data_IF_022672871457
#
_entry.id   IF_022672871457
#
_cell.length_a   1.000
_cell.length_b   1.000
_cell.length_c   1.000
_cell.angle_alpha   90.00
_cell.angle_beta   90.00
_cell.angle_gamma   90.00
#
_symmetry.space_group_name_H-M   'P 1'
#
loop_
_entity.id
_entity.type
_entity.pdbx_description
1 polymer ?
#
# COMPACT_ATOMS: atom_id res chain seq x y z
N UNK A 1 8.20 9.07 -10.87
CA UNK A 1 7.43 9.41 -12.38
C UNK A 1 5.84 8.88 -11.98
N UNK A 2 5.43 8.55 -12.21
CA UNK A 2 4.27 7.74 -12.11
C UNK A 2 3.21 8.58 -11.17
N UNK A 3 1.64 9.59 -11.62
CA UNK A 3 1.44 9.63 -10.49
C UNK A 3 0.89 11.10 -10.66
N UNK A 4 1.57 11.61 -11.33
CA UNK A 4 1.48 13.25 -12.16
C UNK A 4 0.70 13.98 -12.95
N UNK A 5 -0.11 13.18 -13.00
CA UNK A 5 -1.25 13.66 -14.06
C UNK A 5 -1.73 15.61 -13.65
N UNK A 6 -2.05 15.49 -12.70
CA UNK A 6 -1.98 17.09 -12.12
C UNK A 6 -1.41 18.19 -12.54
N UNK A 7 0.13 17.15 -12.56
CA UNK A 7 1.59 18.30 -12.73
C UNK A 7 1.46 18.80 -14.46
N UNK A 8 0.64 17.94 -15.41
CA UNK A 8 0.55 18.68 -16.70
C UNK A 8 -0.23 19.83 -16.90
N UNK A 9 -1.32 20.01 -15.81
CA UNK A 9 -2.05 21.36 -15.94
C UNK A 9 -1.18 22.20 -15.92
N UNK A 10 0.06 22.61 -15.20
CA UNK A 10 1.07 23.46 -15.19
C UNK A 10 2.01 23.71 -16.00
N UNK A 11 2.53 22.34 -16.68
CA UNK A 11 3.56 21.92 -17.08
C UNK A 11 3.34 20.28 -17.93
N UNK A 12 2.71 20.71 -19.19
CA UNK A 12 1.99 19.76 -19.89
C UNK A 12 3.44 19.33 -20.65
N UNK A 13 4.52 19.93 -21.14
CA UNK A 13 5.36 19.81 -21.74
C UNK A 13 6.37 18.36 -21.03
N UNK A 14 6.41 18.42 -19.82
CA UNK A 14 7.20 17.61 -18.75
C UNK A 14 6.24 16.66 -18.84
N UNK A 15 5.11 16.32 -18.74
CA UNK A 15 4.35 15.28 -18.58
C UNK A 15 3.91 14.24 -19.81
N UNK A 16 3.83 13.06 -19.58
CA UNK A 16 3.07 12.17 -20.64
C UNK A 16 1.88 11.72 -20.20
N UNK A 17 1.05 11.26 -21.48
CA UNK A 17 -0.46 10.16 -21.20
C UNK A 17 -1.58 11.18 -20.66
N UNK A 18 -1.20 12.77 -20.20
CA UNK A 18 -2.20 13.72 -19.31
C UNK A 18 -3.08 13.57 -20.01
N UNK A 19 -4.54 13.50 -19.39
CA UNK A 19 -5.60 13.87 -19.42
C UNK A 19 -6.22 12.75 -20.59
N UNK A 20 -5.21 11.54 -21.26
CA UNK A 20 -5.90 10.59 -21.99
C UNK A 20 -6.98 9.85 -20.77
N UNK A 21 -7.82 9.31 -22.09
CA UNK A 21 -8.96 8.03 -21.02
C UNK A 21 -7.74 6.81 -20.21
N UNK A 22 -7.72 6.45 -19.16
CA UNK A 22 -6.86 5.62 -18.67
C UNK A 22 -7.22 3.70 -19.58
N UNK A 23 -8.20 3.76 -19.79
CA UNK A 23 -8.70 2.49 -19.96
C UNK A 23 -8.19 2.11 -21.41
N UNK A 24 -8.06 1.03 -22.67
CA UNK A 24 -7.73 1.04 -24.04
C UNK A 24 -9.24 0.47 -23.97
N UNK A 25 -9.40 1.62 -24.93
CA UNK A 25 -10.65 0.85 -25.77
C UNK A 25 -11.37 -0.72 -26.35
N UNK A 26 -10.02 -0.98 -26.71
CA UNK A 26 -10.64 -2.78 -26.82
C UNK A 26 -10.91 -3.39 -25.30
N UNK A 27 -10.74 -2.84 -24.29
CA UNK A 27 -10.73 -3.54 -23.04
C UNK A 27 -9.92 -4.23 -22.26
N UNK A 28 -8.71 -4.20 -22.60
CA UNK A 28 -7.19 -4.90 -22.47
C UNK A 28 -6.45 -4.24 -21.07
N UNK A 29 -6.48 -4.65 -20.37
CA UNK A 29 -6.02 -3.91 -19.49
C UNK A 29 -4.49 -3.97 -19.08
N UNK A 30 -3.99 -4.81 -20.03
CA UNK A 30 -2.37 -4.82 -20.25
C UNK A 30 -2.10 -3.37 -21.32
N UNK A 31 -3.05 -2.88 -21.87
CA UNK A 31 -3.30 -2.12 -23.04
C UNK A 31 -3.63 -1.01 -21.90
N UNK A 32 -3.57 -0.76 -20.76
CA UNK A 32 -3.90 0.65 -20.19
C UNK A 32 -3.11 1.87 -19.92
N UNK A 33 -3.16 3.05 -19.86
CA UNK A 33 -2.23 4.19 -19.67
C UNK A 33 -2.02 4.44 -17.99
N UNK A 34 -3.14 3.84 -17.69
CA UNK A 34 -2.63 4.05 -16.09
C UNK A 34 -3.41 2.68 -14.87
N UNK A 35 -2.92 2.59 -14.04
CA UNK A 35 -3.83 1.59 -13.20
C UNK A 35 -5.29 2.20 -12.01
N UNK A 36 -5.34 3.47 -12.35
CA UNK A 36 -6.60 4.30 -12.09
C UNK A 36 -6.39 5.66 -12.75
N UNK A 37 -8.12 6.50 -13.04
CA UNK A 37 -8.07 7.82 -13.49
C UNK A 37 -6.96 8.69 -13.49
N UNK A 38 -6.97 9.38 -14.10
CA UNK A 38 -6.31 10.46 -13.42
C UNK A 38 -4.66 10.40 -14.40
N UNK A 39 -4.59 9.88 -15.42
CA UNK A 39 -3.20 9.20 -16.21
C UNK A 39 -2.41 10.82 -16.32
N UNK A 40 -0.90 10.27 -15.97
CA UNK A 40 -0.24 11.07 -16.14
C UNK A 40 1.31 11.08 -15.42
N UNK A 41 2.10 10.29 -16.21
CA UNK A 41 3.76 10.56 -15.80
C UNK A 41 4.80 11.20 -16.46
N UNK A 42 5.62 11.98 -15.77
CA UNK A 42 6.65 12.88 -15.79
C UNK A 42 7.36 11.74 -17.14
N UNK A 43 8.31 12.95 -17.88
CA UNK A 43 8.94 12.17 -19.43
C UNK A 43 10.36 12.23 -18.18
N UNK A 44 10.38 10.82 -18.63
CA UNK A 44 11.85 10.58 -18.11
C UNK A 44 13.32 11.50 -18.81
N UNK A 45 13.08 11.58 -19.85
CA UNK A 45 13.99 11.99 -21.59
C UNK A 45 14.44 13.69 -21.58
N UNK A 46 13.68 14.12 -20.84
CA UNK A 46 13.27 15.86 -20.72
C UNK A 46 14.33 16.41 -19.57
N UNK A 47 15.43 17.33 -20.16
CA UNK A 47 16.00 17.89 -18.85
C UNK A 47 15.19 18.84 -17.94
N UNK A 48 14.38 19.83 -18.62
CA UNK A 48 12.88 20.23 -17.61
C UNK A 48 12.57 19.57 -16.59
N UNK A 49 12.36 18.14 -17.20
CA UNK A 49 11.89 17.49 -16.00
C UNK A 49 12.32 17.44 -14.94
N UNK A 50 13.76 17.22 -14.64
CA UNK A 50 14.77 17.36 -13.85
C UNK A 50 14.69 18.53 -13.14
N UNK A 51 14.67 19.70 -13.73
CA UNK A 51 14.83 21.14 -13.61
C UNK A 51 13.66 21.43 -12.56
N UNK A 52 12.50 21.19 -12.83
CA UNK A 52 11.26 21.28 -11.99
C UNK A 52 11.12 20.04 -10.89
N UNK A 53 11.49 18.79 -10.91
CA UNK A 53 11.37 18.09 -10.18
C UNK A 53 12.72 18.23 -8.64
N UNK A 54 13.68 18.66 -9.39
CA UNK A 54 15.29 18.94 -8.20
C UNK A 54 14.59 20.21 -7.53
N UNK A 55 13.77 20.95 -7.75
CA UNK A 55 13.06 22.34 -7.19
C UNK A 55 11.93 22.11 -6.45
N UNK A 56 11.09 21.00 -6.19
CA UNK A 56 10.09 20.56 -6.16
C UNK A 56 10.70 19.86 -4.62
N UNK A 57 11.32 19.01 -4.94
CA UNK A 57 12.18 18.05 -4.26
C UNK A 57 13.06 18.78 -2.99
N UNK A 58 13.75 19.72 -3.77
CA UNK A 58 14.66 20.62 -2.51
C UNK A 58 13.67 21.59 -1.69
N UNK A 59 12.64 22.23 -2.36
CA UNK A 59 11.31 23.32 -1.89
C UNK A 59 10.91 22.12 0.03
N UNK A 60 10.50 21.17 -0.76
CA UNK A 60 9.85 20.06 -0.04
C UNK A 60 11.06 19.55 1.20
N UNK A 61 12.21 19.10 1.02
CA UNK A 61 13.30 18.67 1.98
C UNK A 61 13.41 19.82 2.77
N UNK A 62 13.48 20.94 2.27
CA UNK A 62 13.85 22.44 3.42
C UNK A 62 12.76 22.32 4.73
N UNK A 63 11.68 22.27 3.85
CA UNK A 63 10.47 22.24 4.94
C UNK A 63 10.32 21.24 6.15
N UNK A 64 10.62 19.92 5.57
CA UNK A 64 10.45 18.92 6.21
C UNK A 64 11.79 18.58 7.28
N UNK A 65 12.02 18.70 8.45
CA UNK A 65 13.58 18.61 9.52
C UNK A 65 13.47 17.16 9.47
N UNK A 66 12.62 16.45 9.59
CA UNK A 66 12.80 14.41 9.02
C UNK A 66 14.18 13.97 8.15
N UNK A 67 14.80 13.34 8.76
CA UNK A 67 16.24 12.75 7.51
C UNK A 67 15.66 11.61 6.61
N UNK A 68 14.43 11.52 6.56
CA UNK A 68 14.26 10.54 5.26
C UNK A 68 13.01 11.23 4.37
N UNK A 69 13.32 11.11 2.95
CA UNK A 69 12.38 11.58 1.93
C UNK A 69 11.58 9.85 1.35
N UNK A 70 10.38 10.57 1.11
CA UNK A 70 9.82 9.29 0.37
C UNK A 70 9.59 9.83 -1.20
N UNK A 71 9.96 9.23 -2.25
CA UNK A 71 10.31 9.32 -3.36
C UNK A 71 9.17 8.81 -4.74
N UNK A 72 8.38 8.02 -3.35
CA UNK A 72 7.96 7.07 -4.51
C UNK A 72 7.45 5.81 -5.42
N UNK A 73 7.93 6.02 -6.91
CA UNK A 73 8.25 4.82 -7.75
C UNK A 73 7.53 4.08 -7.86
N UNK A 74 6.15 4.01 -7.40
CA UNK A 74 5.23 2.80 -7.56
C UNK A 74 4.51 2.77 -8.79
N UNK A 75 3.76 1.82 -9.51
CA UNK A 75 2.86 1.37 -10.46
C UNK A 75 3.28 2.32 -12.11
N UNK A 76 4.78 2.36 -12.37
CA UNK A 76 4.89 2.77 -14.15
C UNK A 76 4.43 1.88 -15.09
N UNK A 77 3.56 2.87 -15.99
CA UNK A 77 2.74 2.54 -17.13
C UNK A 77 3.38 2.60 -18.00
N UNK A 78 4.44 1.96 -19.04
CA UNK A 78 5.11 2.01 -20.04
C UNK A 78 4.88 2.65 -21.08
N UNK A 79 3.16 2.27 -21.85
CA UNK A 79 2.69 2.85 -22.29
C UNK A 79 2.24 3.82 -22.33
N UNK A 80 2.20 4.50 -21.27
CA UNK A 80 2.12 6.38 -20.94
C UNK A 80 3.30 6.95 -21.66
N UNK A 81 4.21 6.12 -21.21
CA UNK A 81 5.93 7.44 -22.14
C UNK A 81 5.81 6.95 -24.13
N UNK A 82 5.32 5.42 -24.08
CA UNK A 82 5.86 4.91 -25.32
C UNK A 82 4.61 5.80 -26.47
N UNK A 83 4.10 6.91 -25.83
CA UNK A 83 3.16 7.40 -26.95
C UNK A 83 3.89 9.11 -27.22
N UNK A 84 5.08 9.31 -26.15
CA UNK A 84 5.34 10.66 -26.42
C UNK A 84 6.99 10.66 -27.51
N UNK A 85 6.80 11.95 -28.41
CA UNK A 85 7.54 11.74 -29.68
C UNK A 85 8.55 11.81 -28.65
N UNK A 86 9.27 12.57 -27.82
CA UNK A 86 10.36 12.41 -27.62
C UNK A 86 11.38 11.23 -26.93
N UNK A 87 10.14 10.96 -25.88
CA UNK A 87 10.63 9.40 -25.58
C UNK A 87 10.70 8.51 -26.58
N UNK A 88 9.87 8.31 -27.35
CA UNK A 88 10.17 7.51 -28.98
C UNK A 88 11.57 7.67 -29.58
N UNK A 89 11.71 8.64 -29.70
CA UNK A 89 12.92 9.04 -30.48
C UNK A 89 14.08 9.04 -29.56
N UNK A 90 13.89 8.94 -27.77
CA UNK A 90 15.47 8.62 -27.29
C UNK A 90 15.26 7.04 -26.97
N UNK A 91 14.06 6.05 -27.02
CA UNK A 91 14.19 4.75 -26.97
C UNK A 91 14.57 4.51 -28.20
N UNK A 92 14.57 4.81 -29.89
CA UNK A 92 15.09 4.21 -30.36
C UNK A 92 16.53 4.69 -30.67
N UNK A 93 16.85 5.77 -30.58
CA UNK A 93 18.07 6.39 -30.46
C UNK A 93 19.22 5.52 -29.25
N UNK A 94 18.50 4.81 -28.46
CA UNK A 94 19.51 4.16 -26.97
C UNK A 94 19.05 2.79 -27.37
N UNK A 95 18.62 2.42 -28.24
CA UNK A 95 17.64 0.72 -28.02
C UNK A 95 17.36 0.73 -26.44
N UNK A 96 16.60 1.71 -25.78
CA UNK A 96 15.67 1.75 -24.52
C UNK A 96 14.77 1.50 -24.53
N UNK A 97 13.91 0.55 -23.12
CA UNK A 97 13.17 -0.06 -22.87
C UNK A 97 12.77 0.97 -21.84
N UNK A 98 11.03 0.88 -21.29
CA UNK A 98 10.36 1.08 -20.28
C UNK A 98 11.17 1.22 -19.00
N UNK A 99 11.78 0.18 -18.36
CA UNK A 99 12.50 -0.38 -17.31
C UNK A 99 13.84 0.57 -17.86
N UNK A 100 14.51 0.75 -18.79
CA UNK A 100 15.81 1.41 -19.02
C UNK A 100 15.40 3.10 -18.63
N UNK A 101 14.24 3.87 -19.09
CA UNK A 101 13.87 4.64 -18.35
C UNK A 101 13.18 5.21 -17.40
N UNK A 102 12.72 3.92 -16.30
CA UNK A 102 12.49 4.50 -15.24
C UNK A 102 13.56 4.06 -14.37
N UNK A 103 15.41 3.11 -14.39
CA UNK A 103 15.92 3.48 -14.00
C UNK A 103 16.75 4.95 -14.32
N UNK A 104 16.68 5.67 -15.21
CA UNK A 104 17.05 6.71 -15.29
C UNK A 104 16.82 7.63 -14.84
N UNK A 105 15.18 8.11 -14.64
CA UNK A 105 14.43 8.54 -13.97
C UNK A 105 14.82 8.80 -12.38
N UNK A 106 14.67 7.24 -11.67
CA UNK A 106 14.99 7.07 -10.43
C UNK A 106 16.23 7.41 -9.98
N UNK A 107 17.49 7.01 -10.88
CA UNK A 107 18.56 7.24 -10.37
C UNK A 107 19.04 8.62 -10.52
N UNK A 108 18.45 9.59 -11.24
CA UNK A 108 18.44 11.31 -10.55
C UNK A 108 17.81 12.06 -10.11
N UNK A 109 16.43 11.25 -9.81
CA UNK A 109 15.42 11.30 -8.36
C UNK A 109 16.53 11.03 -6.88
N UNK A 110 16.89 10.12 -7.06
CA UNK A 110 17.22 9.47 -5.65
C UNK A 110 18.79 10.20 -5.42
N UNK A 111 19.66 10.93 -6.74
CA UNK A 111 20.32 11.89 -6.46
C UNK A 111 20.32 13.34 -5.79
N UNK A 112 18.94 13.59 -6.31
CA UNK A 112 18.67 14.71 -5.75
C UNK A 112 18.08 14.48 -4.40
N UNK A 113 17.49 13.42 -3.78
CA UNK A 113 17.16 13.52 -2.05
C UNK A 113 18.37 12.91 -2.03
N UNK A 114 19.52 12.58 -1.80
CA UNK A 114 20.59 12.84 -1.36
C UNK A 114 21.52 13.96 -1.36
N UNK A 115 21.42 14.75 -2.76
CA UNK A 115 21.92 16.37 -2.11
C UNK A 115 21.24 16.80 -1.40
N UNK A 116 19.77 17.03 -1.48
CA UNK A 116 19.29 17.31 0.08
C UNK A 116 19.38 17.20 1.64
N UNK A 117 20.22 16.07 1.61
CA UNK A 117 20.73 15.11 3.32
C UNK A 117 19.73 14.53 3.60
N UNK A 118 18.77 13.81 2.55
CA UNK A 118 17.76 13.07 3.06
C UNK A 118 18.10 11.55 2.71
N UNK A 119 18.04 10.53 3.14
CA UNK A 119 17.49 9.18 3.14
C UNK A 119 16.36 8.72 2.14
N UNK A 120 16.74 8.34 1.01
CA UNK A 120 15.19 7.99 -0.31
C UNK A 120 14.56 6.84 0.78
N UNK A 121 13.44 6.68 0.29
CA UNK A 121 12.47 5.44 0.56
C UNK A 121 11.63 5.51 -0.62
N UNK A 122 11.36 4.24 -1.27
CA UNK A 122 10.99 3.85 -2.61
C UNK A 122 9.74 3.09 -2.39
N UNK A 123 8.69 3.06 -2.84
CA UNK A 123 7.62 2.18 -3.40
C UNK A 123 8.99 0.53 -3.76
N UNK A 124 8.21 -0.78 -3.65
CA UNK A 124 9.33 -1.77 -3.66
C UNK A 124 9.54 -2.11 -5.29
N UNK A 125 8.49 -1.85 -5.94
CA UNK A 125 8.02 -1.88 -7.75
C UNK A 125 9.21 -1.90 -8.01
N UNK A 126 10.51 -0.88 -8.22
CA UNK A 126 11.48 -1.09 -8.99
C UNK A 126 12.38 -2.04 -8.51
N UNK A 127 12.42 -2.88 -7.27
CA UNK A 127 13.42 -3.62 -7.39
C UNK A 127 12.89 -4.80 -7.02
N UNK A 128 12.22 -5.39 -6.79
CA UNK A 128 10.76 -6.37 -6.35
C UNK A 128 9.98 -7.21 -7.21
N UNK A 129 9.22 -6.41 -8.42
CA UNK A 129 9.05 -6.79 -9.41
C UNK A 129 9.54 -6.63 -11.12
N UNK A 130 10.89 -5.55 -10.72
CA UNK A 130 11.26 -5.43 -11.81
C UNK A 130 12.59 -5.67 -12.20
N UNK A 131 13.77 -5.89 -10.59
CA UNK A 131 15.03 -5.88 -10.94
C UNK A 131 15.57 -5.00 -11.05
N UNK A 132 15.57 -3.15 -10.91
CA UNK A 132 16.54 -2.81 -11.12
C UNK A 132 17.65 -2.46 -9.96
N UNK A 133 18.73 -2.30 -11.00
CA UNK A 133 20.16 -1.78 -9.48
C UNK A 133 19.89 -0.21 -8.95
N UNK A 134 18.75 -0.04 -7.90
CA UNK A 134 19.03 0.56 -7.02
C UNK A 134 19.78 0.32 -6.12
N UNK A 135 20.17 1.59 -5.76
CA UNK A 135 21.32 1.32 -4.30
C UNK A 135 21.14 0.70 -3.32
N UNK A 136 21.38 0.42 -2.26
CA UNK A 136 21.36 -0.27 -1.14
C UNK A 136 21.26 0.73 0.34
N UNK A 137 21.37 2.08 -0.25
CA UNK A 137 21.17 2.89 0.98
C UNK A 137 19.93 3.59 0.99
N UNK A 138 18.88 3.32 -0.11
CA UNK A 138 17.24 3.52 -0.26
C UNK A 138 16.89 2.51 0.56
N UNK A 139 15.65 3.23 1.18
CA UNK A 139 14.97 1.89 1.78
C UNK A 139 13.80 1.87 0.67
N UNK A 140 13.00 0.55 1.15
CA UNK A 140 11.92 0.24 0.43
C UNK A 140 10.83 0.02 1.07
N UNK A 141 9.52 0.29 0.80
CA UNK A 141 8.66 0.52 1.30
C UNK A 141 7.79 -0.90 0.56
N UNK A 142 7.59 -1.86 1.18
CA UNK A 142 6.80 -3.13 0.53
C UNK A 142 5.27 -3.33 1.16
N UNK A 143 4.38 -3.00 -0.13
CA UNK A 143 2.74 -3.08 -0.53
C UNK A 143 2.25 -4.41 -0.73
N UNK A 144 3.02 -4.84 -1.77
CA UNK A 144 2.61 -6.01 -2.14
C UNK A 144 3.36 -7.49 -2.28
N UNK A 145 4.94 -7.57 -1.93
CA UNK A 145 5.31 -8.62 -1.61
C UNK A 145 5.43 -9.46 -0.33
N UNK A 146 6.01 -9.85 0.36
CA UNK A 146 6.20 -10.36 1.57
C UNK A 146 7.61 -9.39 1.53
N UNK A 147 8.18 -8.67 2.88
CA UNK A 147 9.06 -7.95 2.92
C UNK A 147 10.46 -9.06 2.82
N UNK A 148 10.14 -10.37 2.90
CA UNK A 148 11.32 -10.95 2.68
C UNK A 148 12.33 -10.69 1.34
N UNK A 149 11.15 -10.68 0.53
CA UNK A 149 12.29 -10.39 -0.95
C UNK A 149 12.93 -9.12 -0.86
N UNK A 150 12.56 -7.95 -0.63
CA UNK A 150 13.23 -6.93 -0.73
C UNK A 150 14.80 -6.99 0.50
N UNK A 151 14.49 -7.87 1.75
CA UNK A 151 15.51 -8.16 2.57
C UNK A 151 16.72 -9.43 2.17
N UNK A 152 15.98 -10.02 1.25
CA UNK A 152 17.41 -10.87 0.45
C UNK A 152 17.91 -10.38 -0.30
N UNK A 153 17.40 -9.27 -1.39
CA UNK A 153 18.04 -8.74 -2.23
C UNK A 153 19.01 -7.32 -1.24
N UNK A 154 18.82 -7.44 0.11
CA UNK A 154 19.65 -6.77 1.26
C UNK A 154 19.50 -5.04 1.34
N UNK A 155 18.02 -5.01 1.24
CA UNK A 155 17.44 -3.52 1.79
C UNK A 155 16.80 -3.29 2.96
N UNK A 156 16.89 -2.36 3.18
CA UNK A 156 16.23 -2.02 4.52
C UNK A 156 14.36 -1.94 4.24
N UNK A 157 13.68 -2.34 4.99
CA UNK A 157 12.48 -2.25 4.59
C UNK A 157 11.22 -2.11 5.16
N UNK A 158 10.37 -0.80 4.94
CA UNK A 158 8.92 -0.76 5.55
C UNK A 158 8.13 -1.56 5.50
N UNK A 159 7.39 -2.50 6.39
CA UNK A 159 6.46 -3.24 5.75
C UNK A 159 4.98 -2.65 5.60
N UNK A 160 4.45 -2.73 4.77
CA UNK A 160 3.19 -1.84 4.30
C UNK A 160 1.73 -3.15 3.90
N UNK A 161 2.19 -4.09 3.84
CA UNK A 161 1.49 -5.52 2.77
C UNK A 161 0.03 -4.16 2.96
N UNK A 162 -0.47 -4.90 1.84
CA UNK A 162 -1.68 -4.67 1.72
C UNK A 162 -2.88 -5.55 1.52
N UNK A 163 -2.51 -6.67 1.85
CA UNK A 163 -3.16 -8.25 2.88
C UNK A 163 -3.34 -7.86 4.03
N UNK A 164 -2.74 -6.89 4.64
CA UNK A 164 -2.75 -6.63 6.46
C UNK A 164 -3.05 -5.04 6.63
N UNK A 165 -2.23 -3.86 5.83
CA UNK A 165 -2.33 -2.56 6.87
C UNK A 165 -2.67 -2.19 5.52
N UNK A 166 -3.65 -1.74 4.65
CA UNK A 166 -4.38 -1.03 3.74
C UNK A 166 -5.66 -0.84 4.71
N UNK A 167 -6.30 0.28 4.58
CA UNK A 167 -6.93 0.94 5.96
C UNK A 167 -8.44 1.48 4.42
N UNK A 168 -8.16 2.12 3.42
CA UNK A 168 -8.79 1.89 2.20
C UNK A 168 -9.74 1.17 2.06
N UNK A 169 -9.30 -0.48 1.84
CA UNK A 169 -10.09 -1.46 1.70
C UNK A 169 -11.11 -1.79 1.81
N UNK A 170 -11.94 -2.70 1.23
CA UNK A 170 -13.09 -3.08 1.57
C UNK A 170 -14.69 -2.03 1.36
N UNK A 171 -14.29 -1.38 0.92
CA UNK A 171 -15.50 -0.37 0.31
C UNK A 171 -15.66 -0.23 -1.13
N UNK A 172 -15.62 -1.32 -2.14
CA UNK A 172 -15.72 -1.61 -3.32
C UNK A 172 -15.04 -0.84 -4.26
N UNK A 173 -15.03 -0.55 -5.30
CA UNK A 173 -14.78 0.38 -6.25
C UNK A 173 -15.11 1.79 -6.48
N UNK A 174 -14.68 2.86 -6.59
CA UNK A 174 -15.25 4.08 -6.33
C UNK A 174 -15.21 4.69 -8.22
N UNK A 175 -15.27 3.69 -9.44
CA UNK A 175 -14.98 4.18 -10.86
C UNK A 175 -16.44 3.99 -10.89
N UNK A 176 -16.70 4.75 -11.70
CA UNK A 176 -18.16 5.33 -12.45
C UNK A 176 -18.38 4.39 -13.77
N UNK A 177 -19.71 3.82 -13.76
CA UNK A 177 -19.95 2.96 -15.25
C UNK A 177 -19.20 2.11 -14.96
N UNK A 178 -19.32 1.27 -13.52
CA UNK A 178 -18.80 -0.24 -13.30
C UNK A 178 -20.24 -1.40 -13.47
N UNK A 179 -20.34 -2.04 -14.55
CA UNK A 179 -20.98 -2.72 -15.22
C UNK A 179 -20.91 -4.10 -14.17
N UNK A 180 -19.85 -4.28 -13.66
CA UNK A 180 -19.67 -5.36 -12.75
C UNK A 180 -20.18 -5.11 -11.29
N UNK A 181 -21.03 -4.38 -10.94
CA UNK A 181 -22.25 -4.14 -10.24
C UNK A 181 -23.75 -4.57 -10.99
N UNK A 182 -23.69 -4.78 -12.17
CA UNK A 182 -25.34 -4.90 -12.97
C UNK A 182 -25.54 -6.51 -12.56
N UNK A 183 -25.14 -7.07 -11.65
CA UNK A 183 -25.50 -8.41 -11.63
C UNK A 183 -26.64 -8.91 -10.73
N UNK A 184 -28.02 -9.52 -10.87
CA UNK A 184 -29.02 -9.87 -10.39
C UNK A 184 -28.93 -11.26 -9.24
N UNK A 185 -27.92 -12.11 -9.46
CA UNK A 185 -27.78 -13.71 -9.28
C UNK A 185 -26.48 -13.71 -9.07
N UNK A 186 -26.57 -14.28 -8.58
CA UNK A 186 -24.85 -14.70 -7.71
C UNK A 186 -24.17 -15.08 -8.87
N UNK A 187 -23.13 -14.80 -8.96
CA UNK A 187 -21.82 -15.73 -10.72
C UNK A 187 -21.58 -16.73 -9.91
N UNK A 188 -21.38 -17.68 -11.63
CA UNK A 188 -21.20 -18.99 -11.10
C UNK A 188 -19.82 -19.21 -10.52
N UNK A 189 -19.23 -19.28 -9.71
CA UNK A 189 -17.91 -20.23 -9.21
C UNK A 189 -17.42 -21.00 -10.15
N UNK A 190 -16.72 -20.92 -10.51
CA UNK A 190 -15.78 -22.04 -11.30
C UNK A 190 -15.84 -23.16 -10.52
N UNK A 191 -15.89 -24.52 -10.90
CA UNK A 191 -15.90 -25.65 -10.16
C UNK A 191 -14.48 -26.28 -8.96
N UNK A 192 -13.68 -25.65 -10.19
CA UNK A 192 -12.09 -25.23 -9.47
C UNK A 192 -12.06 -24.37 -8.31
N UNK A 193 -12.48 -23.26 -8.50
CA UNK A 193 -12.64 -22.73 -7.29
C UNK A 193 -13.60 -22.26 -6.07
N UNK A 194 -14.89 -23.30 -6.23
CA UNK A 194 -15.76 -23.75 -5.38
C UNK A 194 -15.22 -24.78 -4.93
N UNK A 195 -14.47 -26.22 -5.11
CA UNK A 195 -13.94 -26.58 -4.19
C UNK A 195 -12.73 -26.28 -3.53
N UNK A 196 -12.16 -25.38 -3.63
CA UNK A 196 -11.45 -24.37 -2.83
C UNK A 196 -11.83 -23.16 -1.84
N UNK A 197 -13.18 -22.65 -2.01
CA UNK A 197 -13.78 -22.28 -1.26
C UNK A 197 -14.70 -23.13 -0.18
N UNK A 198 -15.06 -24.47 -0.77
CA UNK A 198 -15.54 -24.86 0.31
C UNK A 198 -15.06 -25.94 1.69
N UNK A 199 -13.45 -25.87 0.95
CA UNK A 199 -12.67 -26.72 1.86
C UNK A 199 -12.12 -25.64 2.94
N UNK A 200 -12.26 -24.31 2.88
CA UNK A 200 -12.40 -23.37 3.82
C UNK A 200 -13.84 -22.29 4.01
N UNK A 201 -14.88 -23.39 3.86
CA UNK A 201 -15.89 -22.65 4.36
C UNK A 201 -15.96 -21.23 3.82
N UNK A 202 -16.20 -21.00 2.73
CA UNK A 202 -15.59 -19.21 2.19
C UNK A 202 -16.60 -19.14 0.91
N UNK A 203 -17.81 -20.24 0.80
CA UNK A 203 -18.42 -20.16 -0.26
C UNK A 203 -19.52 -19.22 -0.60
N UNK A 204 -19.30 -18.08 0.13
CA UNK A 204 -20.17 -16.98 0.40
C UNK A 204 -19.51 -15.64 -0.09
N UNK A 205 -18.52 -15.85 -0.16
CA UNK A 205 -17.01 -15.15 -0.39
C UNK A 205 -16.96 -14.50 -1.81
N UNK A 206 -18.64 -13.32 -1.99
CA UNK A 206 -18.47 -12.56 -3.16
C UNK A 206 -17.78 -11.29 -2.64
N UNK A 207 -16.81 -11.01 -3.91
CA UNK A 207 -15.63 -10.16 -3.43
C UNK A 207 -16.06 -8.59 -4.85
N UNK A 208 -16.36 -8.15 -3.88
CA UNK A 208 -17.02 -6.72 -4.82
C UNK A 208 -15.22 -6.32 -5.71
N UNK A 209 -15.80 -5.62 -7.05
CA UNK A 209 -14.13 -4.85 -7.55
C UNK A 209 -13.56 -4.05 -6.36
N UNK A 210 -12.76 -3.91 -5.69
CA UNK A 210 -12.11 -3.25 -4.90
C UNK A 210 -10.51 -4.42 -4.96
N UNK A 211 -9.37 -3.65 -5.74
CA UNK A 211 -8.25 -4.51 -5.77
C UNK A 211 -7.83 -4.74 -4.79
N UNK A 212 -8.10 -4.31 -3.64
CA UNK A 212 -8.10 -4.41 -2.03
C UNK A 212 -8.53 -5.53 -1.04
N UNK A 213 -9.34 -6.38 -1.85
CA UNK A 213 -10.75 -7.01 -1.16
C UNK A 213 -11.49 -6.73 -0.06
N UNK A 214 -11.51 -7.54 0.58
CA UNK A 214 -12.45 -7.37 2.01
C UNK A 214 -12.12 -6.24 2.59
N UNK A 215 -10.99 -5.56 3.07
CA UNK A 215 -10.34 -4.81 3.66
C UNK A 215 -9.91 -5.61 4.95
N UNK A 216 -8.81 -4.42 5.77
CA UNK A 216 -7.98 -5.30 6.86
C UNK A 216 -8.80 -4.85 7.96
N UNK A 217 -9.65 -5.49 8.71
CA UNK A 217 -10.25 -5.27 9.86
C UNK A 217 -9.04 -4.90 11.12
N UNK A 218 -9.44 -4.91 12.12
CA UNK A 218 -8.29 -4.37 13.28
C UNK A 218 -7.45 -6.01 13.86
N UNK A 219 -8.17 -7.16 13.84
CA UNK A 219 -7.45 -8.75 13.96
C UNK A 219 -6.68 -9.03 12.95
N UNK A 220 -7.06 -8.98 12.04
CA UNK A 220 -6.31 -8.88 10.54
C UNK A 220 -4.86 -7.98 10.89
N UNK A 221 -5.28 -6.77 10.85
CA UNK A 221 -3.61 -5.72 11.07
C UNK A 221 -3.08 -6.15 12.37
N UNK A 222 -3.56 -6.66 13.55
CA UNK A 222 -2.95 -6.82 14.87
C UNK A 222 -2.05 -8.40 14.17
N UNK A 223 -2.64 -9.22 13.22
CA UNK A 223 -2.09 -10.87 12.97
C UNK A 223 -1.14 -10.83 12.36
N UNK A 224 -0.56 -9.66 12.01
CA UNK A 224 0.45 -9.02 10.49
C UNK A 224 1.78 -9.90 11.58
N UNK A 225 2.89 -10.96 11.36
CA UNK A 225 4.04 -10.85 11.19
C UNK A 225 5.18 -10.33 10.78
N UNK A 226 5.76 -9.16 10.91
CA UNK A 226 6.45 -8.53 9.77
C UNK A 226 7.47 -9.45 9.17
N UNK A 227 8.39 -9.87 10.41
CA UNK A 227 9.35 -10.60 10.74
C UNK A 227 8.90 -12.59 10.20
N UNK A 228 7.96 -12.71 9.49
CA UNK A 228 7.46 -14.08 9.53
C UNK A 228 8.41 -14.79 8.55
N UNK A 229 8.84 -15.78 8.39
CA UNK A 229 9.85 -16.97 8.19
C UNK A 229 11.35 -16.07 7.95
N UNK A 230 11.43 -15.16 8.73
CA UNK A 230 13.16 -13.85 8.85
C UNK A 230 13.86 -14.92 9.41
N UNK A 231 15.46 -15.06 9.04
CA UNK A 231 16.07 -15.09 10.31
C UNK A 231 16.32 -13.92 11.39
N UNK A 232 17.18 -13.73 12.20
CA UNK A 232 17.75 -12.66 13.21
C UNK A 232 18.40 -11.67 12.20
N UNK A 233 19.31 -12.43 11.13
CA UNK A 233 20.25 -11.39 10.78
C UNK A 233 19.35 -10.69 9.73
N UNK A 234 18.26 -11.32 8.95
CA UNK A 234 16.71 -10.71 8.12
C UNK A 234 15.89 -9.60 8.81
N UNK A 235 15.86 -10.06 10.12
CA UNK A 235 14.62 -9.55 10.63
C UNK A 235 15.45 -8.02 10.96
N UNK A 236 16.16 -8.06 11.12
CA UNK A 236 17.22 -6.27 11.49
C UNK A 236 17.40 -5.51 10.41
N UNK A 237 16.53 -5.97 9.24
CA UNK A 237 16.55 -5.14 8.13
C UNK A 237 15.21 -4.79 8.18
N UNK A 238 14.26 -5.19 8.86
CA UNK A 238 13.28 -4.90 9.10
C UNK A 238 12.75 -3.66 10.14
N UNK A 239 12.43 -1.83 9.56
CA UNK A 239 12.89 -0.90 10.12
C UNK A 239 11.60 -0.98 10.86
N UNK A 240 10.42 -1.75 10.86
CA UNK A 240 8.94 -1.44 11.46
C UNK A 240 8.09 -1.83 10.22
N UNK A 241 7.06 -0.83 10.32
CA UNK A 241 6.40 -0.63 9.10
C UNK A 241 4.88 0.66 8.86
N UNK A 242 4.19 0.46 8.43
CA UNK A 242 3.35 1.92 7.99
C UNK A 242 1.96 1.14 7.37
N UNK A 243 0.61 1.75 8.09
CA UNK A 243 -0.29 1.48 7.55
C UNK A 243 -1.12 2.46 6.66
N UNK A 244 -1.01 2.17 5.55
CA UNK A 244 -1.30 2.87 4.13
C UNK A 244 -3.22 3.28 4.42
N UNK A 245 -3.59 4.42 4.40
CA UNK A 245 -4.23 5.05 3.67
C UNK A 245 -4.86 5.85 2.75
N UNK A 246 -4.97 5.28 1.83
CA UNK A 246 -5.42 6.02 0.39
C UNK A 246 -6.51 6.32 0.36
N UNK A 247 -6.69 7.78 -0.62
CA UNK A 247 -7.60 8.39 -0.35
C UNK A 247 -8.94 8.67 -1.29
N UNK A 248 -9.12 7.90 -2.08
CA UNK A 248 -9.61 7.92 -3.15
C UNK A 248 -11.33 7.68 -2.97
N UNK A 249 -11.71 7.44 -1.46
CA UNK A 249 -12.63 7.24 -1.11
C UNK A 249 -12.57 7.83 0.19
N UNK A 250 -11.54 9.09 0.77
CA UNK A 250 -11.30 9.50 2.17
C UNK A 250 -11.14 11.01 1.83
N UNK A 251 -11.93 11.68 3.09
CA UNK A 251 -11.77 13.10 3.11
C UNK A 251 -11.81 13.28 4.79
N UNK A 252 -12.01 14.92 5.00
CA UNK A 252 -12.32 14.95 6.19
C UNK A 252 -13.30 14.52 7.05
N UNK A 253 -14.24 13.88 6.46
CA UNK A 253 -15.58 13.78 6.79
C UNK A 253 -15.26 12.09 7.64
N UNK A 254 -14.39 11.25 7.05
CA UNK A 254 -14.05 9.60 6.75
C UNK A 254 -12.79 9.60 7.53
N UNK A 255 -11.59 10.23 7.43
CA UNK A 255 -10.61 10.20 7.99
C UNK A 255 -10.30 9.45 9.69
N UNK A 256 -10.65 9.82 10.04
CA UNK A 256 -10.39 9.85 11.90
C UNK A 256 -10.88 7.96 11.85
N UNK A 257 -11.88 7.71 11.12
CA UNK A 257 -12.73 6.34 11.06
C UNK A 257 -12.21 5.44 10.24
N UNK A 258 -11.69 5.70 9.09
CA UNK A 258 -10.89 4.87 8.58
C UNK A 258 -9.61 4.61 9.54
N UNK A 259 -9.14 5.86 9.94
CA UNK A 259 -7.74 5.38 10.69
C UNK A 259 -7.99 4.52 12.00
N UNK A 260 -9.17 4.86 12.92
CA UNK A 260 -9.25 4.73 14.19
C UNK A 260 -10.42 3.48 14.31
N UNK A 261 -10.29 2.84 15.36
CA UNK A 261 -8.94 1.85 16.22
C UNK A 261 -8.29 1.24 15.10
N UNK A 262 -8.07 0.86 14.10
CA UNK A 262 -7.31 0.23 13.51
C UNK A 262 -6.23 0.46 13.11
N UNK A 263 -5.80 1.53 13.31
CA UNK A 263 -3.93 1.66 13.43
C UNK A 263 -3.76 1.43 14.69
N UNK A 264 -4.20 1.24 15.92
CA UNK A 264 -3.91 1.41 16.99
C UNK A 264 -3.80 -0.17 17.33
N UNK A 265 -3.85 -1.13 17.00
CA UNK A 265 -3.48 -2.40 17.04
C UNK A 265 -2.29 -2.45 15.79
N UNK A 266 -1.94 -1.91 14.89
CA UNK A 266 -0.73 -1.97 14.16
C UNK A 266 0.63 -1.25 15.30
N UNK A 267 -0.16 -0.15 15.75
CA UNK A 267 0.50 0.64 16.58
C UNK A 267 1.30 0.15 18.45
N UNK A 268 -0.12 -1.47 18.40
CA UNK A 268 0.80 -2.26 19.41
C UNK A 268 2.01 -3.53 18.87
N UNK A 269 1.40 -3.98 17.55
CA UNK A 269 2.50 -4.85 17.09
C UNK A 269 3.81 -4.11 17.03
N UNK A 270 3.80 -3.06 16.74
CA UNK A 270 5.03 -2.63 15.93
C UNK A 270 5.77 -1.49 17.36
N UNK A 271 4.85 -1.43 18.70
CA UNK A 271 5.77 -1.20 19.98
C UNK A 271 6.02 -1.94 20.87
N UNK A 272 5.15 -3.37 20.31
CA UNK A 272 5.26 -4.62 21.90
C UNK A 272 5.80 -5.98 20.58
N UNK A 273 5.57 -6.03 19.69
CA UNK A 273 5.80 -7.07 18.87
C UNK A 273 4.80 -8.27 19.01
N UNK A 274 4.69 -8.73 18.31
CA UNK A 274 3.55 -10.02 17.73
C UNK A 274 3.65 -11.01 18.80
N UNK A 275 4.76 -11.51 19.72
CA UNK A 275 5.36 -11.89 20.45
C UNK A 275 5.34 -11.52 21.54
N UNK A 276 5.26 -12.17 22.92
CA UNK A 276 5.74 -12.17 24.04
C UNK A 276 6.98 -12.55 24.71
N UNK A 277 7.71 -11.86 25.16
CA UNK A 277 8.93 -11.91 26.10
C UNK A 277 9.44 -13.84 25.88
N UNK A 278 8.33 -14.36 26.56
CA UNK A 278 8.70 -16.02 25.78
C UNK A 278 8.56 -16.37 24.27
N UNK A 279 8.44 -15.79 23.31
CA UNK A 279 8.14 -15.66 22.04
C UNK A 279 6.87 -16.40 21.35
N UNK A 280 5.87 -16.16 22.74
CA UNK A 280 4.24 -16.81 22.41
C UNK A 280 3.79 -15.98 21.99
N UNK A 281 2.85 -16.21 20.78
CA UNK A 281 2.13 -15.77 19.94
C UNK A 281 1.51 -14.65 21.03
N UNK A 282 0.82 -13.76 20.82
CA UNK A 282 0.14 -12.92 21.40
C UNK A 282 -1.54 -13.43 21.14
N UNK A 283 -2.53 -13.60 22.05
CA UNK A 283 -3.46 -14.09 20.99
C UNK A 283 -4.47 -12.85 21.10
N UNK A 284 -5.34 -12.81 20.34
CA UNK A 284 -6.31 -11.82 19.19
C UNK A 284 -7.20 -11.67 20.38
N UNK A 285 -7.76 -12.42 20.91
CA UNK A 285 -8.69 -12.64 21.82
C UNK A 285 -8.14 -11.79 23.32
N UNK A 286 -6.89 -12.10 24.03
CA UNK A 286 -6.36 -11.13 25.12
C UNK A 286 -6.56 -9.37 24.41
N UNK A 287 -6.62 -9.19 23.35
CA UNK A 287 -6.17 -8.12 22.92
C UNK A 287 -7.65 -7.16 22.61
N UNK A 288 -8.27 -8.08 22.60
CA UNK A 288 -9.78 -7.77 21.88
C UNK A 288 -10.43 -6.65 22.96
N UNK A 289 -10.37 -7.01 24.99
CA UNK A 289 -10.46 -6.29 25.56
C UNK A 289 -9.83 -4.86 25.74
N UNK A 290 -8.72 -4.96 25.02
CA UNK A 290 -7.80 -3.78 25.47
C UNK A 290 -8.20 -2.84 24.79
N UNK A 291 -7.85 -3.25 23.30
CA UNK A 291 -8.23 -2.33 21.98
C UNK A 291 -9.86 -1.76 22.17
N UNK A 292 -11.13 -2.22 22.43
CA UNK A 292 -12.03 -1.40 22.78
C UNK A 292 -11.70 -0.44 23.93
N UNK A 293 -11.23 -0.68 24.73
CA UNK A 293 -11.26 0.44 25.72
C UNK A 293 -10.66 1.60 25.55
N UNK A 294 -9.33 1.47 24.49
CA UNK A 294 -8.56 2.11 24.03
C UNK A 294 -9.30 2.83 22.95
N UNK A 295 -10.36 2.44 22.07
CA UNK A 295 -11.04 2.93 21.71
C UNK A 295 -12.01 4.50 22.30
N UNK A 296 -12.69 3.95 22.93
CA UNK A 296 -13.40 4.81 24.01
C UNK A 296 -12.27 6.00 24.52
N UNK A 297 -11.49 5.80 24.44
CA UNK A 297 -10.21 6.70 25.20
C UNK A 297 -9.94 7.42 23.95
N UNK A 298 -9.75 7.19 22.46
CA UNK A 298 -9.59 7.78 21.48
C UNK A 298 -10.69 8.98 21.39
N UNK A 299 -12.49 8.29 21.15
CA UNK A 299 -13.43 9.48 21.23
C UNK A 299 -13.18 10.37 22.53
N UNK A 300 -12.90 10.27 23.80
CA UNK A 300 -12.37 10.81 25.00
C UNK A 300 -11.80 12.00 24.21
N UNK A 301 -10.80 11.64 24.10
CA UNK A 301 -9.66 13.05 23.30
C UNK A 301 -10.27 13.65 21.94
N UNK A 302 -11.44 13.27 21.29
CA UNK A 302 -12.12 13.68 20.42
C UNK A 302 -12.14 13.60 18.41
N UNK A 303 -11.39 12.33 18.93
CA UNK A 303 -10.84 11.50 17.52
C UNK A 303 -12.63 10.62 17.41
N UNK A 304 -12.83 10.55 16.21
CA UNK A 304 -14.26 9.69 15.75
C UNK A 304 -14.25 8.19 15.30
N UNK A 305 -14.14 7.29 16.08
CA UNK A 305 -13.51 5.93 15.98
C UNK A 305 -14.73 5.31 15.46
N UNK A 306 -14.56 4.41 14.60
CA UNK A 306 -15.19 3.26 14.12
C UNK A 306 -15.52 1.96 14.98
N UNK A 307 -16.90 2.00 15.39
CA UNK A 307 -17.46 0.89 15.92
C UNK A 307 -16.96 -0.38 15.77
N UNK A 308 -16.41 -1.59 16.85
CA UNK A 308 -15.96 -2.56 16.84
C UNK A 308 -16.43 -3.24 16.65
N UNK A 309 -17.74 -3.21 17.87
CA UNK A 309 -18.61 -4.70 18.06
C UNK A 309 -19.63 -3.90 18.98
N UNK A 310 -20.75 -4.74 19.02
CA UNK A 310 -21.63 -4.33 19.61
C UNK A 310 -21.48 -4.21 21.50
N UNK A 311 -21.77 -2.65 22.05
CA UNK A 311 -21.23 -2.31 23.30
C UNK A 311 -21.72 -3.60 24.44
N UNK A 312 -22.64 -4.75 24.15
CA UNK A 312 -22.56 -5.51 25.25
C UNK A 312 -21.39 -6.23 25.32
N UNK A 313 -20.61 -7.02 23.89
CA UNK A 313 -19.71 -7.75 23.82
C UNK A 313 -18.36 -7.03 24.65
N UNK A 314 -17.99 -6.05 24.52
CA UNK A 314 -17.40 -5.00 25.48
C UNK A 314 -17.24 -4.68 26.40
N UNK A 315 -18.90 -4.59 27.30
CA UNK A 315 -19.38 -4.78 28.99
C UNK A 315 -18.91 -6.50 29.26
N UNK A 316 -19.20 -7.20 28.22
CA UNK A 316 -18.92 -8.70 28.55
C UNK A 316 -18.00 -9.37 27.78
N UNK A 317 -16.39 -9.09 28.74
CA UNK A 317 -15.52 -9.66 27.71
C UNK A 317 -15.20 -10.92 27.12
N UNK A 318 -15.08 -11.67 25.98
CA UNK A 318 -14.66 -12.60 25.75
C UNK A 318 -16.55 -13.29 25.18
N UNK A 319 -17.61 -12.87 25.80
CA UNK A 319 -18.67 -13.66 25.60
C UNK A 319 -19.20 -13.67 24.07
N UNK A 320 -18.30 -12.67 23.02
CA UNK A 320 -18.73 -12.86 21.52
C UNK A 320 -17.41 -13.29 20.92
N UNK A 321 -16.47 -14.00 21.45
CA UNK A 321 -15.25 -14.71 21.05
C UNK A 321 -15.61 -15.94 19.98
N UNK A 322 -15.32 -16.19 19.04
CA UNK A 322 -15.83 -17.10 17.90
C UNK A 322 -14.82 -18.04 17.95
N UNK A 323 -13.70 -18.38 19.12
CA UNK A 323 -12.59 -19.17 19.71
C UNK A 323 -13.05 -19.34 20.92
N UNK A 324 -13.29 -20.63 21.82
CA UNK A 324 -13.18 -20.50 23.07
C UNK A 324 -11.84 -20.36 23.60
N UNK A 325 -12.07 -19.33 24.29
CA UNK A 325 -11.24 -18.73 25.09
C UNK A 325 -9.92 -19.72 26.19
N UNK A 326 -8.74 -19.57 25.63
CA UNK A 326 -7.36 -20.40 26.14
C UNK A 326 -7.35 -20.67 27.80
N UNK A 327 -6.92 -19.50 28.20
CA UNK A 327 -7.08 -19.08 29.90
C UNK A 327 -8.53 -19.83 30.24
N UNK A 328 -9.73 -20.07 29.82
CA UNK A 328 -11.09 -20.12 30.09
C UNK A 328 -10.94 -21.86 30.01
N UNK A 329 -9.67 -22.67 29.68
CA UNK A 329 -9.91 -24.00 29.96
C UNK A 329 -8.93 -24.42 30.83
N UNK A 330 -8.39 -23.59 31.75
CA UNK A 330 -7.38 -23.96 32.01
C UNK A 330 -7.70 -23.44 34.08
N UNK A 331 -9.03 -23.08 33.65
CA UNK A 331 -10.23 -22.99 35.02
C UNK A 331 -11.09 -24.00 35.34
N UNK A 332 -10.70 -25.44 34.65
CA UNK A 332 -11.73 -26.20 34.65
C UNK A 332 -10.84 -28.18 35.34
#
# INVERSE_FOLDING_TARGET
>A
PAHTGSWGKAYKDITTCTDEFYLDPSGSWEKKFAAEPGTGQLNPVLVKTYEIVEKVISEAASLFTDSWFHGGGDEPIYRCWEQDEYVQAYMKAYNATGYDLLDIFLQKELDMIRNSSKTAIIWEDPVTHIDLPIGKDVVLQSWFNPVKEAVKKGYKVIASNANFWYLDCGHGGWGGNDNGYDEQTMPEVPSEVAAVLAKHDAIFNYNPNNWGGRGSDWCRIYSYDLTYNLTEAEASNVLGGEVALWTEQVDSTTLDTRLWPRSSAAAEVLWSGRFDQNKTKRDIGEAMPRIFDWRYRLQKRGIQTEAMQPLWCGQNPHMCDITYPSFLKTKQ
#
